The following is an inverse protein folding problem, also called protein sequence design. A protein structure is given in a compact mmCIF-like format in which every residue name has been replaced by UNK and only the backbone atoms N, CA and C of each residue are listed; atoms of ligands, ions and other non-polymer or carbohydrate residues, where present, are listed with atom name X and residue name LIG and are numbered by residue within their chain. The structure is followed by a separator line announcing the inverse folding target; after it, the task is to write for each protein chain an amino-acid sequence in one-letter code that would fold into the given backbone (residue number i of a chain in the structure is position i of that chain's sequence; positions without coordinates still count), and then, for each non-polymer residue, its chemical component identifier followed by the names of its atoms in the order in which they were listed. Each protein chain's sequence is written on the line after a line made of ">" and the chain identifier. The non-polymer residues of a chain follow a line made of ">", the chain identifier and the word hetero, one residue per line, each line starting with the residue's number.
data_IF_650159589678
#
_entry.id   IF_650159589678
#
_cell.length_a   1.000
_cell.length_b   1.000
_cell.length_c   1.000
_cell.angle_alpha   90.00
_cell.angle_beta   90.00
_cell.angle_gamma   90.00
#
_symmetry.space_group_name_H-M   'P 1'
#
loop_
_entity.id
_entity.type
_entity.pdbx_description
1 polymer ?
#
# COMPACT_ATOMS: atom_id res chain seq x y z
N UNK A 1 3.76 1.08 -11.09
CA UNK A 1 2.80 2.54 -10.98
C UNK A 1 3.77 3.83 -10.46
N UNK A 2 3.06 5.05 -10.29
CA UNK A 2 3.84 6.49 -10.03
C UNK A 2 4.76 6.90 -10.91
N UNK A 3 4.59 6.41 -12.29
CA UNK A 3 5.43 6.92 -13.31
C UNK A 3 5.22 8.18 -13.91
N UNK A 4 4.22 9.16 -13.41
CA UNK A 4 4.43 10.54 -13.75
C UNK A 4 4.64 11.03 -12.63
N UNK A 5 5.39 12.15 -12.87
CA UNK A 5 6.53 12.62 -12.06
C UNK A 5 5.38 13.11 -10.89
N UNK A 6 4.29 13.91 -11.28
CA UNK A 6 3.51 14.49 -10.02
C UNK A 6 3.25 13.45 -9.12
N UNK A 7 3.06 11.96 -9.89
CA UNK A 7 2.38 10.94 -8.62
C UNK A 7 3.70 10.33 -7.76
N UNK A 8 4.95 10.42 -8.21
CA UNK A 8 5.91 10.09 -7.98
C UNK A 8 6.01 9.69 -6.25
N UNK A 9 5.74 10.69 -6.03
CA UNK A 9 6.04 11.37 -4.48
C UNK A 9 4.83 10.52 -3.30
N UNK A 10 3.48 10.07 -4.37
CA UNK A 10 2.40 9.68 -3.43
C UNK A 10 2.64 8.50 -3.24
N UNK A 11 2.50 7.88 -1.71
CA UNK A 11 2.60 6.89 -1.44
C UNK A 11 1.28 5.30 -1.40
N UNK A 12 1.66 4.53 -2.46
CA UNK A 12 0.32 3.65 -2.83
C UNK A 12 0.40 2.51 -1.85
N UNK A 13 -0.91 2.72 -1.29
CA UNK A 13 -1.50 1.00 -0.71
C UNK A 13 -2.37 0.53 -1.40
N UNK A 14 -2.33 -0.92 -1.87
CA UNK A 14 -3.61 -1.42 -2.59
C UNK A 14 -4.11 -2.50 -1.79
N UNK A 15 -5.25 -2.45 -2.05
CA UNK A 15 -6.63 -2.76 -1.07
C UNK A 15 -7.75 -3.85 -2.26
N UNK A 16 -7.17 -5.06 -2.10
CA UNK A 16 -7.92 -6.24 -2.46
C UNK A 16 -8.41 -7.17 -1.97
N UNK A 17 -9.16 -8.02 -2.35
CA UNK A 17 -9.80 -9.74 -2.16
C UNK A 17 -9.04 -10.48 -2.28
N UNK A 18 -7.99 -10.24 -3.67
CA UNK A 18 -7.27 -11.45 -3.58
C UNK A 18 -5.73 -11.53 -2.90
N UNK A 19 -5.24 -12.27 -1.71
CA UNK A 19 -4.47 -11.79 -1.23
C UNK A 19 -3.18 -13.05 -1.12
N UNK A 20 -3.28 -13.59 -2.28
CA UNK A 20 -2.05 -14.30 -2.84
C UNK A 20 -0.95 -13.73 -2.14
N UNK A 21 0.38 -14.42 -1.86
CA UNK A 21 1.62 -13.88 -1.28
C UNK A 21 2.57 -13.55 -2.67
N UNK A 22 2.50 -14.04 -3.83
CA UNK A 22 3.15 -13.97 -4.75
C UNK A 22 1.93 -12.53 -5.54
N UNK A 23 0.95 -12.34 -5.37
CA UNK A 23 0.41 -10.99 -5.72
C UNK A 23 0.85 -9.68 -5.12
N UNK A 24 0.94 -10.14 -3.36
CA UNK A 24 1.97 -8.92 -2.66
C UNK A 24 3.11 -8.45 -2.67
N UNK A 25 4.46 -10.01 -2.98
CA UNK A 25 5.49 -9.65 -3.65
C UNK A 25 5.62 -9.19 -4.92
N UNK A 26 4.65 -9.24 -5.84
CA UNK A 26 4.91 -8.51 -7.24
C UNK A 26 4.37 -7.08 -6.86
N UNK A 27 3.39 -6.68 -6.27
CA UNK A 27 3.40 -5.15 -5.88
C UNK A 27 4.30 -3.91 -4.84
N UNK A 28 4.91 -4.97 -3.78
CA UNK A 28 6.04 -4.50 -3.33
C UNK A 28 6.97 -3.99 -4.58
N UNK A 29 6.84 -5.18 -5.19
CA UNK A 29 8.56 -5.04 -6.58
C UNK A 29 8.25 -3.65 -7.10
N UNK A 30 7.09 -3.23 -7.12
CA UNK A 30 6.52 -2.29 -8.11
C UNK A 30 6.32 -0.90 -7.08
N UNK A 31 6.63 -0.74 -6.52
CA UNK A 31 6.82 0.73 -5.23
C UNK A 31 5.23 0.70 -4.42
N UNK A 32 4.64 -0.09 -4.21
CA UNK A 32 3.68 0.02 -3.28
C UNK A 32 4.21 -0.12 -1.62
N UNK A 33 3.90 0.62 -0.90
CA UNK A 33 4.15 0.53 0.40
C UNK A 33 3.38 -0.05 1.16
N UNK A 34 2.18 -0.94 0.99
CA UNK A 34 1.17 -1.22 1.71
C UNK A 34 0.53 -1.81 1.05
N UNK A 35 -0.05 -3.59 1.59
CA UNK A 35 -1.29 -4.11 0.96
C UNK A 35 -2.10 -4.61 2.08
N UNK A 36 -3.29 -4.80 2.17
CA UNK A 36 -4.42 -4.75 2.86
C UNK A 36 -5.46 -5.63 1.87
N UNK A 37 -6.13 -6.43 2.83
CA UNK A 37 -6.98 -7.52 2.15
C UNK A 37 -8.62 -7.10 2.61
N UNK A 38 -9.38 -7.22 1.69
CA UNK A 38 -10.94 -6.84 1.96
C UNK A 38 -11.89 -7.86 3.00
N UNK A 39 -12.24 -7.82 3.58
CA UNK A 39 -13.26 -6.22 4.18
C UNK A 39 -11.61 -5.70 4.87
N UNK A 40 -11.58 -4.26 4.76
CA UNK A 40 -10.80 -3.62 5.16
C UNK A 40 -11.53 -3.19 6.56
N UNK A 41 -10.24 -3.49 7.67
CA UNK A 41 -10.35 -3.15 9.52
C UNK A 41 -9.51 -2.01 9.72
N UNK A 42 -10.70 -1.44 10.62
CA UNK A 42 -10.03 -0.14 11.04
C UNK A 42 -8.36 -0.09 11.55
N UNK A 43 -8.63 -0.66 12.52
CA UNK A 43 -6.81 -0.96 13.29
C UNK A 43 -5.79 -1.17 12.12
N UNK A 44 -6.09 -2.14 11.35
CA UNK A 44 -5.04 -2.13 9.92
C UNK A 44 -4.53 -1.36 9.04
N UNK A 45 -5.86 -0.70 8.96
CA UNK A 45 -5.20 0.10 7.93
C UNK A 45 -4.74 1.85 9.03
N UNK A 46 -5.73 2.16 10.44
CA UNK A 46 -4.88 3.23 11.02
C UNK A 46 -3.18 2.84 10.62
N UNK A 47 -2.80 1.41 11.59
CA UNK A 47 -1.41 1.42 11.67
C UNK A 47 -0.65 1.60 10.03
N UNK A 48 -1.06 1.32 9.46
CA UNK A 48 -0.73 1.30 7.74
C UNK A 48 -0.19 3.20 7.24
N UNK A 49 -1.26 3.98 8.14
CA UNK A 49 -1.58 5.27 8.15
C UNK A 49 -0.19 6.26 8.65
N UNK A 50 -0.56 5.53 9.98
CA UNK A 50 0.46 5.95 11.00
C UNK A 50 2.31 5.97 10.44
N UNK A 51 2.39 5.09 10.14
CA UNK A 51 3.52 4.45 8.93
C UNK A 51 4.00 5.16 7.64
N UNK A 52 2.68 6.11 7.47
CA UNK A 52 3.32 6.65 6.05
C UNK A 52 2.48 7.97 6.68
N UNK A 53 2.23 8.42 7.53
CA UNK A 53 2.18 10.31 7.96
C UNK A 53 2.91 10.80 8.70
N UNK A 54 3.52 10.08 9.63
CA UNK A 54 4.48 10.05 10.64
C UNK A 54 5.87 10.99 9.97
N UNK A 55 6.51 12.26 10.26
CA UNK A 55 7.16 13.09 9.71
C UNK A 55 8.60 12.31 10.25
N UNK A 56 9.42 11.95 9.39
CA UNK A 56 10.59 11.80 9.02
C UNK A 56 11.70 12.81 9.43
#
# INVERSE_FOLDING_TARGET
>A
MQSADATRRIPVVVISADATTQKIEQLAAVGARAYLTKPIEAPEFLHVLDGLLTPT
#
